data_IF_978352851848
#
_entry.id   IF_978352851848
#
_cell.length_a   1.000
_cell.length_b   1.000
_cell.length_c   1.000
_cell.angle_alpha   90.00
_cell.angle_beta   90.00
_cell.angle_gamma   90.00
#
_symmetry.space_group_name_H-M   'P 1'
#
loop_
_entity.id
_entity.type
_entity.pdbx_description
1 polymer ?
#
# COMPACT_ATOMS: atom_id res chain seq x y z
N UNK A 1 18.79 13.99 -5.17
CA UNK A 1 19.79 12.84 -6.47
C UNK A 1 19.13 11.37 -5.79
N UNK A 2 19.53 10.43 -6.91
CA UNK A 2 19.31 9.04 -6.68
C UNK A 2 20.95 9.16 -5.63
N UNK A 3 20.07 8.25 -4.11
CA UNK A 3 21.08 8.67 -2.91
C UNK A 3 21.28 6.61 -2.69
N UNK A 4 20.49 5.78 -2.98
CA UNK A 4 20.32 4.47 -2.40
C UNK A 4 18.73 3.85 -3.49
N UNK A 5 19.05 2.28 -2.75
CA UNK A 5 18.12 1.46 -3.77
C UNK A 5 17.95 0.43 -2.51
N UNK A 6 16.82 -0.01 -2.04
CA UNK A 6 15.75 -0.41 -0.95
C UNK A 6 15.38 -1.57 -1.37
N UNK A 7 14.79 -2.29 -0.59
CA UNK A 7 13.91 -3.03 -0.57
C UNK A 7 12.35 -3.29 0.17
N UNK A 8 12.41 -1.86 1.29
CA UNK A 8 11.87 -1.83 2.02
C UNK A 8 11.80 -0.46 2.75
N UNK A 9 10.67 0.56 2.48
CA UNK A 9 10.90 1.98 3.08
C UNK A 9 10.43 1.80 4.81
N UNK A 10 11.26 2.41 5.56
CA UNK A 10 11.22 2.49 6.89
C UNK A 10 10.58 3.69 7.24
N UNK A 11 9.43 4.06 7.59
CA UNK A 11 8.39 5.29 7.87
C UNK A 11 8.66 5.03 9.41
N UNK A 12 9.27 6.63 9.55
CA UNK A 12 9.19 7.13 11.10
C UNK A 12 8.64 8.23 10.92
N UNK A 13 7.34 8.66 11.46
CA UNK A 13 6.83 9.98 11.99
C UNK A 13 6.26 10.41 13.25
N UNK A 14 6.48 11.62 13.82
CA UNK A 14 5.65 11.90 15.11
C UNK A 14 4.77 12.37 14.81
N UNK A 15 3.26 12.44 15.76
CA UNK A 15 2.46 13.41 16.02
C UNK A 15 2.39 13.93 17.73
N UNK A 16 1.76 14.52 17.48
CA UNK A 16 1.71 15.47 18.96
C UNK A 16 2.00 14.76 20.21
N UNK A 17 1.44 13.27 20.28
CA UNK A 17 1.11 12.51 21.73
C UNK A 17 2.11 11.16 21.30
N UNK A 18 2.32 10.66 19.95
CA UNK A 18 2.76 9.35 19.22
C UNK A 18 3.93 9.10 18.68
N UNK A 19 4.61 8.31 18.76
CA UNK A 19 5.43 7.85 17.60
C UNK A 19 5.13 6.76 17.05
N UNK A 20 4.99 6.74 15.09
CA UNK A 20 4.76 5.83 14.72
C UNK A 20 5.72 5.13 14.12
N UNK A 21 6.21 4.11 13.57
CA UNK A 21 6.94 3.41 13.10
C UNK A 21 6.82 2.28 12.14
N UNK A 22 6.98 2.08 10.77
CA UNK A 22 6.52 0.59 10.22
C UNK A 22 7.46 0.82 8.73
N UNK A 23 7.55 -0.49 8.28
CA UNK A 23 7.93 -0.75 7.27
C UNK A 23 7.04 -0.96 5.99
N UNK A 24 7.31 -0.85 4.65
CA UNK A 24 6.53 -0.66 3.43
C UNK A 24 7.57 -1.24 2.51
N UNK A 25 7.01 -2.36 1.97
CA UNK A 25 7.52 -3.24 0.44
C UNK A 25 6.51 -3.18 0.09
N UNK A 26 7.03 -3.58 -1.58
CA UNK A 26 6.16 -3.94 -2.48
C UNK A 26 6.27 -4.72 -3.22
N UNK A 27 5.77 -5.37 -3.93
CA UNK A 27 5.88 -6.22 -4.59
C UNK A 27 4.73 -7.17 -5.77
N UNK A 28 5.07 -8.17 -6.61
CA UNK A 28 4.22 -8.69 -7.49
C UNK A 28 3.63 -9.32 -6.67
N UNK A 29 1.55 -8.76 -7.44
CA UNK A 29 0.60 -10.18 -7.24
C UNK A 29 0.09 -10.70 -8.45
N UNK A 30 -0.68 -11.63 -7.83
CA UNK A 30 -1.43 -11.96 -9.19
C UNK A 30 -3.02 -11.66 -9.31
N UNK A 31 -3.15 -12.12 -10.92
CA UNK A 31 -4.58 -11.42 -11.58
C UNK A 31 -5.41 -12.12 -10.63
N UNK A 32 -6.36 -11.50 -10.20
CA UNK A 32 -7.62 -11.84 -9.30
C UNK A 32 -8.77 -12.29 -10.18
N UNK A 33 -8.79 -12.18 -11.80
CA UNK A 33 -9.56 -12.77 -12.44
C UNK A 33 -8.96 -14.24 -12.48
N UNK A 34 -8.01 -14.41 -12.75
CA UNK A 34 -7.01 -16.18 -12.85
C UNK A 34 -7.16 -16.84 -11.12
N UNK A 35 -6.28 -16.04 -10.36
CA UNK A 35 -6.21 -16.34 -9.15
C UNK A 35 -7.31 -16.10 -8.00
N UNK A 36 -8.38 -16.79 -7.38
CA UNK A 36 -9.66 -16.33 -6.76
C UNK A 36 -8.83 -16.12 -4.87
N UNK A 37 -8.04 -17.11 -5.08
CA UNK A 37 -7.38 -17.35 -3.57
C UNK A 37 -6.72 -16.19 -3.19
N UNK A 38 -7.66 -15.58 -2.43
CA UNK A 38 -6.81 -13.67 -1.66
C UNK A 38 -5.49 -14.09 -1.21
N UNK A 39 -5.17 -15.15 -0.54
CA UNK A 39 -3.72 -15.38 -0.28
C UNK A 39 -2.58 -15.85 -0.83
N UNK A 40 -2.98 -16.03 -2.20
CA UNK A 40 -2.44 -16.49 -3.26
C UNK A 40 -2.22 -15.86 -4.22
N UNK A 41 -3.17 -14.54 -4.33
CA UNK A 41 -2.94 -13.31 -5.19
C UNK A 41 -2.08 -12.17 -4.36
N UNK A 42 -2.33 -11.99 -3.11
CA UNK A 42 -1.43 -11.20 -1.89
C UNK A 42 -0.12 -11.96 -2.20
N UNK A 43 0.41 -12.79 -2.41
CA UNK A 43 1.86 -13.78 -1.99
C UNK A 43 3.10 -13.55 -3.05
N UNK A 44 3.90 -12.90 -3.12
CA UNK A 44 4.85 -12.54 -3.10
C UNK A 44 6.51 -12.61 -2.63
N UNK A 45 7.43 -13.21 -3.25
CA UNK A 45 8.66 -13.54 -2.71
C UNK A 45 9.88 -12.83 -2.89
N UNK A 46 9.31 -11.65 -3.95
CA UNK A 46 10.64 -10.90 -4.11
C UNK A 46 10.10 -9.65 -4.29
N UNK A 47 10.64 -8.82 -3.56
CA UNK A 47 10.14 -7.81 -3.01
C UNK A 47 10.81 -6.34 -4.23
N UNK A 48 10.02 -5.80 -4.80
CA UNK A 48 10.61 -4.78 -6.00
C UNK A 48 11.67 -3.48 -5.56
N UNK A 49 12.61 -3.41 -5.70
CA UNK A 49 13.34 -2.11 -5.79
C UNK A 49 12.67 -0.85 -5.61
N UNK A 50 13.27 -0.07 -4.38
CA UNK A 50 12.77 1.10 -3.99
C UNK A 50 13.67 2.29 -4.50
N UNK A 51 13.87 2.86 -4.79
CA UNK A 51 15.00 3.91 -5.34
C UNK A 51 14.53 5.30 -4.37
N UNK A 52 15.61 5.53 -3.48
CA UNK A 52 15.74 6.62 -2.89
C UNK A 52 16.34 8.13 -3.35
N UNK A 53 15.29 9.19 -3.13
CA UNK A 53 15.80 10.34 -3.82
C UNK A 53 15.85 11.16 -2.85
N UNK A 54 17.00 11.75 -2.16
CA UNK A 54 17.44 12.48 -1.09
C UNK A 54 18.09 14.40 -1.74
N UNK A 55 17.33 15.13 -1.30
CA UNK A 55 17.75 16.76 -1.25
C UNK A 55 17.63 17.78 -0.14
N UNK A 56 18.34 18.22 0.00
CA UNK A 56 18.64 19.01 0.67
C UNK A 56 19.57 18.76 2.13
N UNK A 57 19.09 20.04 3.06
CA UNK A 57 19.65 19.94 4.08
C UNK A 57 19.08 20.57 5.45
N UNK A 58 18.57 20.14 6.64
CA UNK A 58 17.96 20.61 7.54
C UNK A 58 16.56 20.99 7.43
N UNK A 59 16.03 22.01 7.56
CA UNK A 59 14.85 22.03 7.58
C UNK A 59 14.03 22.37 5.67
N UNK A 60 15.06 22.33 5.32
CA UNK A 60 15.22 21.90 3.40
C UNK A 60 14.85 20.38 2.76
N UNK A 61 15.13 19.41 4.10
CA UNK A 61 15.48 18.14 3.74
C UNK A 61 14.35 17.56 2.77
N UNK A 62 14.45 17.32 1.98
CA UNK A 62 12.95 16.31 1.25
C UNK A 62 13.92 14.59 0.67
N UNK A 63 12.55 13.71 0.66
CA UNK A 63 12.76 12.88 0.15
C UNK A 63 11.61 12.46 -0.11
N UNK A 64 12.52 11.40 -1.13
CA UNK A 64 10.94 10.72 -2.46
C UNK A 64 11.69 9.51 -2.57
N UNK A 65 10.51 8.54 -3.04
CA UNK A 65 10.46 7.29 -3.34
C UNK A 65 10.24 7.11 -5.02
N UNK A 66 10.82 5.89 -5.28
CA UNK A 66 10.21 5.36 -6.72
C UNK A 66 10.35 3.91 -6.89
N UNK A 67 9.05 3.57 -7.02
CA UNK A 67 9.08 1.61 -7.00
C UNK A 67 9.62 1.29 -8.00
N UNK A 68 10.38 0.17 -8.55
CA UNK A 68 10.07 0.00 -9.68
C UNK A 68 9.85 -1.74 -10.10
N UNK A 69 8.40 -1.46 -10.42
CA UNK A 69 7.72 -2.28 -10.41
C UNK A 69 7.51 -3.39 -12.10
N UNK A 70 6.41 -4.28 -11.88
CA UNK A 70 6.17 -4.59 -13.13
C UNK A 70 4.92 -4.40 -13.74
N UNK A 71 4.35 -4.82 -15.08
CA UNK A 71 3.28 -5.22 -15.85
C UNK A 71 2.36 -5.75 -15.05
N UNK A 72 2.00 -5.57 -13.68
CA UNK A 72 1.31 -6.77 -13.42
C UNK A 72 0.56 -5.96 -12.05
N UNK A 73 -0.50 -6.51 -11.30
CA UNK A 73 -0.67 -6.37 -10.06
C UNK A 73 0.05 -6.18 -8.83
N UNK A 74 -0.36 -5.17 -8.32
CA UNK A 74 0.32 -4.47 -7.43
C UNK A 74 -0.07 -4.85 -6.00
N UNK A 75 1.07 -5.41 -5.03
CA UNK A 75 1.08 -5.53 -3.61
C UNK A 75 1.71 -5.00 -2.73
N UNK A 76 1.34 -4.18 -1.74
CA UNK A 76 1.75 -3.73 -0.81
C UNK A 76 1.86 -4.37 0.60
N UNK A 77 3.14 -4.80 0.77
CA UNK A 77 3.27 -5.14 2.37
C UNK A 77 3.75 -4.17 3.34
N UNK A 78 2.98 -4.41 4.66
CA UNK A 78 2.99 -3.03 5.92
C UNK A 78 3.59 -4.04 6.94
N UNK A 79 4.42 -3.93 7.19
CA UNK A 79 5.16 -4.53 8.62
C UNK A 79 5.59 -3.95 10.08
N UNK A 80 6.20 -4.50 10.46
CA UNK A 80 6.90 -4.64 11.82
C UNK A 80 6.28 -2.55 12.62
N UNK A 81 5.17 -2.68 11.99
CA UNK A 81 3.95 -1.32 12.71
C UNK A 81 4.09 -1.00 14.14
N UNK A 82 4.72 -0.04 14.87
CA UNK A 82 5.17 0.22 15.87
C UNK A 82 4.34 1.25 16.40
N UNK A 83 3.27 1.16 17.32
CA UNK A 83 3.32 2.74 17.77
C UNK A 83 3.03 2.60 19.20
N UNK A 84 3.99 4.16 19.69
CA UNK A 84 3.99 4.16 21.38
C UNK A 84 3.65 5.63 21.41
N UNK A 85 2.78 5.35 22.51
CA UNK A 85 2.00 6.89 22.78
C UNK A 85 3.08 7.41 24.10
N UNK A 86 3.48 8.53 24.27
CA UNK A 86 4.51 9.33 24.91
C UNK A 86 3.86 9.05 26.74
N UNK A 87 2.62 9.19 26.23
CA UNK A 87 1.56 8.78 27.88
C UNK A 87 1.90 7.21 28.14
N UNK A 88 2.54 7.25 29.57
CA UNK A 88 2.57 5.59 29.52
C UNK A 88 1.84 5.38 30.01
N UNK A 89 0.95 6.06 30.57
CA UNK A 89 -1.11 5.48 31.36
C UNK A 89 -1.64 5.53 29.83
N UNK A 90 -2.02 6.17 28.91
CA UNK A 90 -2.90 6.13 27.54
C UNK A 90 -2.01 5.41 26.84
N UNK A 91 -1.24 4.81 26.68
CA UNK A 91 -0.46 3.71 26.14
C UNK A 91 -0.32 2.80 26.72
N UNK A 92 -1.05 2.15 28.16
CA UNK A 92 -1.35 0.76 28.15
C UNK A 92 -2.59 0.77 28.15
N UNK A 93 -3.58 1.74 28.28
CA UNK A 93 -5.04 1.37 28.23
C UNK A 93 -5.54 0.97 26.75
N UNK A 94 -4.87 1.35 25.49
CA UNK A 94 -5.44 1.41 24.23
C UNK A 94 -4.52 0.17 23.62
N UNK A 95 -5.09 -0.75 22.81
CA UNK A 95 -4.75 -0.90 21.46
C UNK A 95 -4.81 -0.03 20.73
N UNK A 96 -3.74 -0.30 19.54
CA UNK A 96 -3.14 0.56 18.79
C UNK A 96 -3.43 0.06 17.12
N UNK A 97 -3.81 0.45 16.34
CA UNK A 97 -3.88 0.30 15.00
C UNK A 97 -3.56 1.25 13.98
N UNK A 98 -2.34 0.88 12.92
CA UNK A 98 -2.60 1.69 11.56
C UNK A 98 -3.27 1.73 11.31
N UNK A 99 -3.95 3.07 10.39
CA UNK A 99 -4.97 3.57 9.42
C UNK A 99 -4.27 2.93 8.44
N UNK A 100 -4.82 2.89 6.69
CA UNK A 100 -4.32 2.59 5.55
C UNK A 100 -4.52 2.80 4.50
N UNK A 101 -4.80 3.81 3.34
CA UNK A 101 -5.50 3.46 1.99
C UNK A 101 -4.05 4.31 0.85
N UNK A 102 -4.38 3.53 0.19
CA UNK A 102 -3.93 3.61 -1.17
C UNK A 102 -4.96 4.79 -2.32
N UNK A 103 -4.52 5.42 -2.44
CA UNK A 103 -4.92 6.24 -3.94
C UNK A 103 -4.30 6.78 -5.18
N UNK A 104 -4.83 7.01 -5.93
CA UNK A 104 -4.28 7.43 -7.57
C UNK A 104 -4.09 9.03 -7.87
N UNK A 105 -4.84 9.95 -6.77
CA UNK A 105 -4.28 11.48 -6.92
C UNK A 105 -3.94 11.48 -5.40
N UNK A 106 -3.81 12.94 -4.86
CA UNK A 106 -3.61 13.42 -3.95
C UNK A 106 -4.77 13.53 -2.85
N UNK A 107 -5.09 12.95 -2.28
CA UNK A 107 -6.50 12.84 -1.30
C UNK A 107 -6.56 14.31 0.00
N UNK A 108 -7.23 14.84 -0.28
CA UNK A 108 -8.12 15.71 0.41
C UNK A 108 -9.25 15.59 1.45
N UNK A 109 -8.96 16.21 2.76
CA UNK A 109 -10.20 15.98 3.65
C UNK A 109 -10.69 16.66 4.24
N UNK A 110 -11.63 16.87 4.67
CA UNK A 110 -12.62 17.80 5.37
C UNK A 110 -12.04 17.80 6.89
N UNK A 111 -11.63 17.04 7.85
CA UNK A 111 -11.51 17.18 9.17
C UNK A 111 -10.27 15.96 9.17
N UNK A 112 -9.34 15.74 10.16
CA UNK A 112 -8.89 15.28 10.84
C UNK A 112 -9.24 13.67 10.63
N UNK A 113 -9.98 13.39 11.48
CA UNK A 113 -10.51 12.32 11.55
C UNK A 113 -11.41 11.17 10.40
N UNK A 114 -11.17 12.30 9.24
CA UNK A 114 -12.23 11.73 8.13
C UNK A 114 -10.93 10.56 7.81
N UNK A 115 -11.84 9.69 7.30
CA UNK A 115 -11.09 8.01 6.38
C UNK A 115 -11.30 8.46 5.04
N UNK A 116 -12.40 9.21 4.63
CA UNK A 116 -12.49 9.23 3.27
C UNK A 116 -12.48 10.39 2.58
N UNK A 117 -11.73 10.85 1.64
CA UNK A 117 -11.64 12.54 1.13
C UNK A 117 -12.42 12.52 0.40
N UNK A 118 -12.77 13.91 -0.24
CA UNK A 118 -13.98 14.73 -0.72
C UNK A 118 -13.69 14.84 -1.88
N UNK A 119 -12.45 15.27 -2.49
CA UNK A 119 -11.72 15.59 -3.80
C UNK A 119 -11.97 14.44 -4.73
N UNK A 120 -11.82 13.29 -4.62
CA UNK A 120 -11.50 11.33 -4.81
C UNK A 120 -12.57 10.57 -4.92
N UNK A 121 -13.01 9.79 -6.23
CA UNK A 121 -13.38 8.53 -5.65
C UNK A 121 -12.80 7.33 -5.55
N UNK A 122 -13.03 6.86 -4.05
CA UNK A 122 -11.84 5.86 -3.54
C UNK A 122 -12.39 4.69 -3.82
N UNK A 123 -12.12 3.37 -4.66
CA UNK A 123 -12.22 1.92 -4.53
C UNK A 123 -12.10 1.47 -3.00
N UNK A 124 -13.20 1.23 -2.51
CA UNK A 124 -13.28 0.75 -1.11
C UNK A 124 -13.03 2.06 -0.08
N UNK A 125 -12.19 1.56 1.84
CA UNK A 125 -12.39 2.52 2.44
C UNK A 125 -11.19 2.65 3.24
N UNK A 126 -10.97 3.02 3.90
CA UNK A 126 -8.85 2.60 4.80
C UNK A 126 -8.69 1.47 5.88
N UNK A 127 -8.04 0.53 5.52
CA UNK A 127 -7.72 -0.51 6.54
C UNK A 127 -7.30 -0.05 7.79
N UNK A 128 -7.72 -0.85 8.79
CA UNK A 128 -7.44 -0.77 10.25
C UNK A 128 -6.12 -1.61 10.53
N UNK A 129 -5.58 -1.74 10.24
CA UNK A 129 -3.96 -2.99 10.83
C UNK A 129 -3.60 -2.58 12.12
N UNK A 130 -3.87 -3.89 12.94
CA UNK A 130 -3.14 -4.01 14.62
C UNK A 130 -1.60 -3.42 14.23
N UNK A 131 -1.28 -2.84 15.76
CA UNK A 131 0.35 -2.53 15.65
C UNK A 131 0.82 -3.62 16.68
N UNK A 132 2.03 -3.32 16.87
CA UNK A 132 2.58 -3.56 18.65
C UNK A 132 2.54 -5.24 18.81
N UNK A 133 1.93 -5.79 17.36
CA UNK A 133 2.22 -7.47 17.77
C UNK A 133 3.23 -8.02 16.61
N UNK A 134 3.85 -7.61 16.08
CA UNK A 134 4.95 -8.10 15.67
C UNK A 134 4.60 -8.42 13.69
N UNK A 135 3.32 -8.55 13.20
CA UNK A 135 2.54 -8.71 12.31
C UNK A 135 3.03 -8.24 11.08
N UNK A 136 2.77 -8.49 10.33
CA UNK A 136 2.79 -8.36 8.53
C UNK A 136 1.66 -8.51 7.75
N UNK A 137 1.22 -7.42 6.82
CA UNK A 137 -0.04 -7.90 6.34
C UNK A 137 -0.01 -7.17 4.60
N UNK A 138 -0.29 -7.89 3.94
CA UNK A 138 -0.32 -7.96 2.44
C UNK A 138 -1.45 -7.29 1.47
N UNK A 139 -1.58 -6.55 1.04
CA UNK A 139 -2.95 -5.77 0.24
C UNK A 139 -2.08 -5.32 -1.09
N UNK A 140 -3.38 -5.81 -1.73
CA UNK A 140 -3.28 -5.18 -3.56
C UNK A 140 -4.98 -4.32 -3.71
N UNK A 141 -5.62 -3.95 -2.75
CA UNK A 141 -7.01 -3.21 -2.76
C UNK A 141 -7.11 -2.70 -1.34
N UNK A 142 -7.94 -1.63 -1.35
CA UNK A 142 -8.13 -1.14 -0.41
C UNK A 142 -9.49 -2.09 0.08
N UNK A 143 -10.04 -2.09 1.79
CA UNK A 143 -10.89 -2.72 2.42
C UNK A 143 -12.63 -2.73 1.65
N UNK A 144 -13.05 -3.59 1.29
CA UNK A 144 -14.06 -3.53 0.29
C UNK A 144 -14.12 -2.92 -1.12
N UNK A 145 -12.81 -2.91 -1.47
CA UNK A 145 -12.99 -2.31 -2.82
C UNK A 145 -13.32 -3.34 -3.34
N UNK A 146 -13.23 -3.02 -4.77
CA UNK A 146 -13.91 -4.45 -6.00
C UNK A 146 -12.64 -4.92 -7.09
N UNK A 147 -11.72 -3.30 -7.14
CA UNK A 147 -10.73 -3.99 -8.30
C UNK A 147 -9.38 -3.75 -7.44
N UNK A 148 -8.58 -4.50 -8.28
CA UNK A 148 -7.23 -4.85 -7.76
C UNK A 148 -6.28 -3.67 -7.92
N UNK A 149 -5.24 -3.22 -7.03
CA UNK A 149 -3.98 -2.15 -7.71
C UNK A 149 -3.46 -2.71 -9.16
N UNK A 150 -3.32 -1.94 -10.00
CA UNK A 150 -2.51 -2.60 -11.17
C UNK A 150 -1.48 -1.34 -11.65
N UNK A 151 -0.49 -2.05 -12.11
CA UNK A 151 0.91 -1.16 -12.44
C UNK A 151 0.70 -1.60 -13.54
N UNK A 152 1.24 -0.59 -14.63
CA UNK A 152 1.12 -0.58 -16.21
C UNK A 152 2.30 0.10 -17.00
N UNK A 153 2.68 0.00 -17.99
CA UNK A 153 3.58 0.74 -18.51
C UNK A 153 2.70 2.33 -19.20
N UNK A 154 3.44 3.21 -19.01
CA UNK A 154 2.68 4.91 -19.29
C UNK A 154 2.80 4.49 -20.97
N UNK A 155 1.90 5.33 -21.19
CA UNK A 155 1.61 5.55 -23.12
C UNK A 155 2.76 6.48 -23.05
N UNK A 156 3.18 6.47 -24.48
CA UNK A 156 4.40 7.25 -25.37
C UNK A 156 4.38 8.40 -25.33
N UNK A 157 5.41 9.49 -24.56
CA UNK A 157 5.31 10.70 -24.61
C UNK A 157 4.89 11.57 -25.55
N UNK A 158 3.50 12.46 -25.58
CA UNK A 158 3.14 13.26 -26.58
C UNK A 158 1.70 11.79 -27.29
N UNK A 159 1.42 10.76 -26.68
CA UNK A 159 0.79 10.51 -27.29
C UNK A 159 -0.93 11.02 -26.84
N UNK A 160 -1.96 10.89 -27.72
CA UNK A 160 -3.34 11.20 -27.33
C UNK A 160 -4.42 10.12 -27.24
N UNK A 161 -4.55 9.84 -26.11
CA UNK A 161 -5.67 8.52 -25.97
C UNK A 161 -6.91 9.25 -26.81
N UNK A 162 -7.59 8.16 -27.79
CA UNK A 162 -8.80 8.27 -28.10
C UNK A 162 -9.88 8.59 -27.55
N UNK A 163 -11.51 8.91 -27.42
CA UNK A 163 -12.50 9.77 -26.83
C UNK A 163 -12.69 8.19 -26.41
N UNK A 164 -12.06 7.26 -26.82
CA UNK A 164 -12.86 6.00 -26.41
C UNK A 164 -11.72 5.09 -25.40
N UNK A 165 -10.51 5.05 -25.38
CA UNK A 165 -9.58 5.39 -24.46
C UNK A 165 -9.75 5.76 -23.35
N UNK A 166 -9.73 7.45 -23.40
CA UNK A 166 -10.10 7.84 -21.99
C UNK A 166 -11.64 7.36 -21.43
N UNK A 167 -12.42 7.03 -22.09
CA UNK A 167 -13.46 6.71 -21.51
C UNK A 167 -13.24 4.75 -20.86
N UNK A 168 -12.70 4.37 -21.49
CA UNK A 168 -11.61 3.28 -20.85
C UNK A 168 -10.86 3.37 -19.41
N UNK A 169 -9.99 4.73 -19.26
CA UNK A 169 -9.22 5.30 -18.04
C UNK A 169 -7.57 5.31 -18.54
N UNK A 170 -7.75 5.06 -19.96
CA UNK A 170 -6.11 5.36 -20.22
C UNK A 170 -5.89 7.01 -19.49
N UNK A 171 -4.73 7.61 -19.53
CA UNK A 171 -4.50 9.07 -19.06
C UNK A 171 -3.38 9.22 -19.91
N UNK A 172 -3.14 10.35 -20.48
CA UNK A 172 -1.71 11.11 -21.28
C UNK A 172 -0.69 10.92 -20.12
N UNK A 173 0.34 10.79 -21.01
CA UNK A 173 1.36 10.44 -19.78
C UNK A 173 1.79 11.87 -19.28
N UNK A 174 2.02 12.10 -18.33
CA UNK A 174 2.16 13.55 -17.54
C UNK A 174 3.01 13.09 -16.39
N UNK A 175 3.76 14.37 -15.73
CA UNK A 175 4.63 14.93 -14.40
C UNK A 175 3.94 13.55 -13.18
N UNK A 176 2.46 13.82 -13.24
CA UNK A 176 1.76 12.82 -12.55
C UNK A 176 1.87 11.40 -12.44
N UNK A 177 1.81 11.12 -13.88
CA UNK A 177 1.54 9.60 -13.98
C UNK A 177 2.30 8.75 -13.52
N UNK A 178 1.68 7.64 -12.94
CA UNK A 178 2.26 6.80 -11.91
C UNK A 178 2.49 7.03 -10.49
N UNK A 179 2.49 8.08 -9.74
CA UNK A 179 1.69 8.62 -8.35
C UNK A 179 0.69 7.77 -8.07
N UNK A 180 1.49 7.42 -6.38
CA UNK A 180 0.20 6.59 -5.44
C UNK A 180 0.45 7.58 -4.65
N UNK A 181 -0.46 7.76 -3.72
CA UNK A 181 -0.40 8.51 -2.42
C UNK A 181 -0.94 7.69 -1.32
N UNK A 182 0.04 7.07 -0.35
CA UNK A 182 -0.55 6.24 0.54
C UNK A 182 -0.52 7.05 1.67
N UNK A 183 -1.58 6.79 2.14
CA UNK A 183 -2.58 8.11 3.98
C UNK A 183 -2.56 6.90 4.87
N UNK A 184 -1.89 7.14 5.60
CA UNK A 184 -1.68 6.89 7.18
C UNK A 184 -2.37 7.61 8.22
N UNK A 185 -3.30 6.85 8.98
CA UNK A 185 -3.67 7.48 10.27
C UNK A 185 -3.66 6.71 11.52
N UNK A 186 -3.52 7.12 12.70
CA UNK A 186 -3.27 6.38 14.27
C UNK A 186 -4.88 6.01 14.66
N UNK A 187 -4.99 4.79 15.04
CA UNK A 187 -6.55 4.57 15.56
C UNK A 187 -6.27 3.53 17.16
N UNK A 188 -6.82 4.07 17.36
CA UNK A 188 -7.19 3.46 19.35
C UNK A 188 -8.17 2.62 19.24
N UNK A 189 -8.21 1.58 20.64
CA UNK A 189 -9.58 0.97 21.13
C UNK A 189 -9.27 0.48 22.36
N UNK A 190 -10.04 0.85 23.31
CA UNK A 190 -9.65 0.54 24.79
C UNK A 190 -9.29 -0.90 24.99
N UNK A 191 -8.55 -1.45 25.71
CA UNK A 191 -8.41 -2.99 26.31
C UNK A 191 -9.25 -3.73 26.93
N UNK A 192 -9.73 -4.74 26.30
CA UNK A 192 -10.85 -5.26 27.62
C UNK A 192 -11.23 -5.34 29.25
N UNK A 193 -9.41 -5.30 29.21
CA UNK A 193 -8.92 -5.49 30.51
C UNK A 193 -9.01 -4.09 31.41
N UNK A 194 -9.59 -3.29 30.84
CA UNK A 194 -9.51 -1.76 31.73
C UNK A 194 -10.16 -1.73 32.18
N UNK A 195 -11.79 -2.52 32.89
CA UNK A 195 -12.34 -2.52 33.73
C UNK A 195 -11.25 -3.19 35.06
N UNK A 196 -11.38 -2.27 35.82
CA UNK A 196 -10.75 -2.75 37.37
C UNK A 196 -9.84 -4.10 37.19
N UNK A 197 -8.61 -4.08 37.51
CA UNK A 197 -7.99 -5.21 37.98
C UNK A 197 -8.54 -6.41 38.86
N UNK A 198 -9.18 -7.28 39.06
CA UNK A 198 -9.21 -8.90 39.82
C UNK A 198 -7.72 -9.36 39.57
N UNK A 199 -7.00 -9.49 40.63
CA UNK A 199 -5.73 -10.12 40.56
C UNK A 199 -6.16 -11.69 40.16
N UNK A 200 -5.29 -11.99 39.24
CA UNK A 200 -4.79 -13.66 39.02
C UNK A 200 -3.54 -14.49 38.97
N UNK A 201 -2.65 -14.44 39.48
CA UNK A 201 -1.54 -15.09 39.93
C UNK A 201 -1.38 -16.24 39.04
N UNK A 202 -0.77 -16.04 38.27
CA UNK A 202 -0.25 -17.79 37.29
C UNK A 202 1.36 -17.40 36.79
N UNK A 203 1.88 -18.36 37.41
CA UNK A 203 3.35 -18.92 37.31
C UNK A 203 3.73 -19.59 35.81
N UNK A 204 4.58 -19.39 34.89
CA UNK A 204 5.01 -19.87 33.79
C UNK A 204 6.64 -19.83 34.02
N UNK A 205 7.30 -20.84 33.69
CA UNK A 205 8.74 -21.20 33.40
C UNK A 205 8.92 -20.97 32.49
N UNK A 206 10.58 -20.58 31.82
CA UNK A 206 11.56 -20.17 31.50
C UNK A 206 12.09 -21.64 30.64
N UNK A 207 12.72 -22.07 29.50
CA UNK A 207 14.03 -22.75 29.20
C UNK A 207 13.56 -23.75 28.25
N UNK A 208 14.12 -24.16 26.69
CA UNK A 208 15.58 -23.46 26.03
C UNK A 208 15.53 -23.92 24.85
N UNK A 209 16.62 -23.57 23.97
CA UNK A 209 17.42 -24.32 22.88
C UNK A 209 17.07 -25.21 22.03
N UNK A 210 16.86 -24.95 20.26
CA UNK A 210 16.95 -26.36 19.52
C UNK A 210 17.64 -25.27 18.06
N UNK A 211 19.22 -25.30 18.01
CA UNK A 211 20.29 -24.71 16.90
C UNK A 211 19.60 -25.53 15.11
N UNK A 212 19.39 -24.20 14.61
CA UNK A 212 19.61 -24.72 12.96
C UNK A 212 19.26 -23.17 12.52
N UNK A 213 20.37 -22.36 11.71
CA UNK A 213 19.92 -21.84 10.39
C UNK A 213 22.00 -22.08 10.31
N UNK A 214 21.34 -22.91 8.91
CA UNK A 214 22.28 -22.92 7.73
C UNK A 214 21.81 -21.66 7.15
N UNK A 215 22.97 -21.52 6.34
CA UNK A 215 22.28 -20.40 4.80
C UNK A 215 22.75 -19.01 4.70
N UNK A 216 23.62 -18.49 3.91
CA UNK A 216 23.76 -17.38 2.84
C UNK A 216 23.27 -17.04 2.57
N UNK A 217 23.69 -15.41 3.22
CA UNK A 217 23.67 -14.12 2.48
C UNK A 217 24.25 -13.99 1.07
N UNK A 218 23.31 -14.37 0.08
CA UNK A 218 23.47 -13.88 -1.44
C UNK A 218 22.96 -12.12 -1.41
N UNK A 219 24.36 -11.55 -1.61
CA UNK A 219 23.79 -10.18 -2.27
C UNK A 219 23.50 -10.07 -3.72
N UNK A 220 22.63 -9.89 -3.90
CA UNK A 220 22.38 -9.46 -5.34
C UNK A 220 22.37 -8.02 -5.60
N UNK A 221 23.47 -7.72 -6.10
CA UNK A 221 23.70 -6.81 -6.96
C UNK A 221 23.64 -7.20 -8.63
N UNK A 222 22.27 -6.77 -9.06
CA UNK A 222 22.42 -6.86 -10.49
C UNK A 222 21.46 -4.92 -11.23
N UNK A 223 22.53 -4.54 -11.95
CA UNK A 223 22.52 -3.46 -12.34
C UNK A 223 21.54 -2.72 -12.59
N UNK A 224 21.55 -1.30 -12.66
CA UNK A 224 20.12 -0.58 -13.19
C UNK A 224 19.98 -1.14 -14.67
N UNK A 225 19.21 -1.97 -14.75
CA UNK A 225 18.13 -2.24 -16.05
C UNK A 225 17.21 -0.85 -16.19
N UNK A 226 17.29 0.01 -17.09
CA UNK A 226 16.81 0.62 -17.32
C UNK A 226 15.11 0.34 -16.95
N UNK A 227 13.96 1.69 -16.37
CA UNK A 227 12.66 1.74 -16.33
C UNK A 227 12.20 2.76 -17.27
N UNK A 228 10.82 2.19 -17.41
CA UNK A 228 9.58 3.24 -18.20
C UNK A 228 9.18 3.85 -17.36
N UNK A 229 8.29 5.11 -17.88
CA UNK A 229 6.97 5.42 -17.55
C UNK A 229 6.09 4.63 -16.92
N UNK A 230 5.04 4.35 -15.80
CA UNK A 230 4.12 3.89 -15.17
C UNK A 230 2.99 4.70 -15.21
N UNK A 231 2.15 3.97 -15.39
CA UNK A 231 0.21 4.46 -15.11
C UNK A 231 0.00 3.38 -13.66
N UNK A 232 -0.75 4.06 -12.98
CA UNK A 232 -1.39 3.25 -12.02
C UNK A 232 -2.90 3.42 -11.86
N UNK A 233 -3.46 2.12 -11.62
CA UNK A 233 -5.65 2.16 -12.03
C UNK A 233 -6.03 0.81 -11.29
N UNK A 234 -7.20 0.80 -11.38
CA UNK A 234 -7.96 -0.29 -10.90
C UNK A 234 -7.73 -1.26 -12.27
N UNK A 235 -7.39 -2.41 -11.94
CA UNK A 235 -6.88 -3.92 -12.28
C UNK A 235 -8.10 -4.58 -12.42
N UNK A 236 -8.32 -5.92 -12.67
CA UNK A 236 -9.48 -6.62 -12.38
C UNK A 236 -10.11 -7.09 -11.23
N UNK A 237 -11.52 -7.55 -11.56
CA UNK A 237 -12.40 -7.67 -10.02
C UNK A 237 -11.68 -8.89 -9.02
N UNK A 238 -11.69 -8.42 -7.93
CA UNK A 238 -11.07 -8.98 -6.56
C UNK A 238 -12.03 -8.77 -5.87
N UNK A 239 -11.99 -10.44 -4.52
CA UNK A 239 -12.26 -10.51 -3.17
C UNK A 239 -11.47 -9.92 -2.35
N UNK A 240 -11.21 -9.00 -1.02
CA UNK A 240 -10.50 -9.11 -0.10
C UNK A 240 -11.53 -9.69 0.86
N UNK A 241 -11.22 -10.74 2.16
CA UNK A 241 -11.36 -10.48 3.56
C UNK A 241 -11.61 -9.74 4.68
N UNK A 242 -12.23 -8.60 4.71
CA UNK A 242 -11.91 -7.89 5.51
C UNK A 242 -13.33 -7.64 6.53
N UNK A 243 -13.29 -7.59 8.00
CA UNK A 243 -14.07 -7.46 8.74
C UNK A 243 -13.82 -5.53 9.08
N UNK A 244 -15.37 -5.42 9.76
CA UNK A 244 -15.59 -4.04 10.38
C UNK A 244 -14.50 -3.88 11.18
N UNK A 245 -13.67 -2.25 11.78
CA UNK A 245 -13.21 -2.53 12.43
C UNK A 245 -13.52 -1.87 13.86
N UNK A 246 -13.67 -2.08 14.58
CA UNK A 246 -13.67 -1.48 16.27
C UNK A 246 -12.72 -0.45 16.72
N UNK A 247 -11.52 -0.16 16.00
CA UNK A 247 -10.85 0.95 16.13
C UNK A 247 -11.43 2.81 15.68
N UNK A 248 -11.29 3.53 17.02
CA UNK A 248 -11.10 4.62 16.28
C UNK A 248 -10.48 5.37 15.80
N UNK A 249 -10.45 6.59 15.45
CA UNK A 249 -9.59 7.53 15.32
C UNK A 249 -8.79 8.12 16.82
N UNK A 250 -7.28 7.69 16.70
CA UNK A 250 -6.92 8.49 17.83
C UNK A 250 -6.56 9.94 17.89
N UNK A 251 -7.25 10.47 18.50
CA UNK A 251 -6.95 12.16 18.78
C UNK A 251 -5.69 12.88 19.48
N UNK A 252 -5.20 13.72 18.74
CA UNK A 252 -4.07 14.61 18.91
C UNK A 252 -3.30 13.61 17.92
N UNK A 253 -3.59 13.25 16.81
CA UNK A 253 -2.75 12.39 15.73
C UNK A 253 -2.66 13.28 14.51
N UNK A 254 -1.39 12.70 13.72
CA UNK A 254 -1.58 13.55 12.58
C UNK A 254 -1.58 13.06 11.52
N UNK A 255 -2.74 12.78 10.24
CA UNK A 255 -2.57 12.17 8.85
C UNK A 255 -1.45 12.03 8.12
N UNK A 256 -0.66 11.18 7.88
CA UNK A 256 0.31 11.17 6.88
C UNK A 256 0.27 10.91 5.49
N UNK A 257 0.66 11.28 4.73
CA UNK A 257 0.43 10.92 3.29
C UNK A 257 1.86 10.60 2.24
N UNK A 258 1.93 9.88 2.03
CA UNK A 258 3.50 9.40 1.23
C UNK A 258 3.16 9.12 -0.23
N UNK A 259 4.51 10.27 -0.75
CA UNK A 259 3.76 9.96 -2.20
C UNK A 259 4.62 8.90 -2.51
N UNK A 260 4.38 8.36 -3.40
CA UNK A 260 5.34 7.04 -4.28
C UNK A 260 4.58 7.26 -5.84
N UNK A 261 6.00 7.28 -6.73
CA UNK A 261 6.35 7.12 -7.71
C UNK A 261 6.51 6.05 -8.40
N UNK A 262 5.77 5.35 -9.16
CA UNK A 262 6.07 3.89 -10.03
C UNK A 262 6.63 3.81 -11.30
N UNK A 263 7.59 3.12 -11.61
CA UNK A 263 7.81 2.69 -12.85
C UNK A 263 7.84 1.48 -13.47
N UNK A 264 7.94 1.03 -14.86
CA UNK A 264 8.35 -0.32 -14.91
C UNK A 264 9.48 -0.98 -15.63
N UNK A 265 9.67 -1.84 -14.93
CA UNK A 265 11.31 -2.26 -15.17
C UNK A 265 11.26 -2.75 -16.70
N UNK A 266 11.95 -2.69 -17.94
CA UNK A 266 12.36 -2.45 -19.06
C UNK A 266 12.29 -4.05 -19.43
N UNK A 267 12.85 -4.67 -18.67
CA UNK A 267 12.27 -6.36 -18.49
C UNK A 267 11.22 -7.36 -18.55
N UNK A 268 9.86 -6.33 -18.15
CA UNK A 268 8.66 -6.51 -17.41
C UNK A 268 7.82 -7.00 -18.79
N UNK A 269 7.36 -8.49 -18.47
CA UNK A 269 6.23 -8.35 -19.91
C UNK A 269 5.43 -7.54 -19.67
N UNK A 270 4.98 -7.66 -20.95
CA UNK A 270 3.25 -6.85 -20.98
C UNK A 270 2.33 -7.45 -20.83
N UNK A 271 1.59 -7.33 -19.54
CA UNK A 271 -0.13 -7.81 -19.38
C UNK A 271 -1.18 -7.37 -20.07
N UNK A 272 -2.17 -8.14 -20.46
CA UNK A 272 -3.08 -7.79 -20.66
C UNK A 272 -4.49 -7.52 -20.13
N UNK A 273 -3.84 -7.24 -18.70
CA UNK A 273 -4.81 -7.12 -17.24
C UNK A 273 -4.88 -5.84 -17.70
N UNK A 274 -6.47 -5.34 -16.92
CA UNK A 274 -7.23 -4.23 -16.92
C UNK A 274 -6.19 -3.01 -16.31
N UNK A 275 -6.21 -1.91 -16.67
CA UNK A 275 -5.83 -0.74 -15.69
C UNK A 275 -6.74 0.34 -16.16
N UNK A 276 -7.23 0.92 -15.35
CA UNK A 276 -8.29 2.16 -15.70
C UNK A 276 -7.80 2.94 -14.34
N UNK A 277 -7.31 4.34 -14.93
CA UNK A 277 -7.10 5.90 -13.98
C UNK A 277 -8.82 5.73 -13.05
N UNK A 278 -9.96 5.44 -13.46
CA UNK A 278 -11.00 5.58 -12.59
C UNK A 278 -12.34 4.42 -12.99
N UNK A 279 -12.89 4.33 -11.61
CA UNK A 279 -13.83 3.20 -11.21
C UNK A 279 -14.87 3.09 -12.24
N UNK A 280 -15.22 4.24 -13.44
CA UNK A 280 -16.49 4.02 -14.26
C UNK A 280 -15.71 2.55 -15.76
N UNK A 281 -13.95 3.28 -15.93
CA UNK A 281 -13.43 3.18 -16.62
C UNK A 281 -13.20 1.44 -16.50
N UNK A 282 -12.82 1.08 -15.20
CA UNK A 282 -12.88 -0.06 -14.80
C UNK A 282 -13.67 -1.25 -15.32
N UNK A 283 -14.95 -0.72 -14.92
CA UNK A 283 -16.07 -1.12 -15.15
C UNK A 283 -16.26 -1.48 -16.34
N UNK A 284 -16.55 -0.72 -17.29
CA UNK A 284 -16.41 -0.69 -18.96
C UNK A 284 -15.16 -2.03 -19.35
N UNK A 285 -14.36 -1.61 -18.66
CA UNK A 285 -13.37 -2.58 -19.09
C UNK A 285 -13.62 -3.89 -18.88
N UNK A 286 -14.07 -4.10 -17.33
CA UNK A 286 -14.61 -5.56 -17.48
C UNK A 286 -16.05 -6.15 -18.02
N UNK A 287 -16.88 -5.45 -18.42
CA UNK A 287 -18.12 -5.63 -19.53
C UNK A 287 -17.47 -5.73 -20.64
N UNK A 288 -17.25 -5.29 -20.98
CA UNK A 288 -16.13 -5.56 -22.58
C UNK A 288 -15.27 -6.81 -22.70
N UNK A 289 -14.68 -7.07 -21.80
CA UNK A 289 -14.26 -8.68 -21.91
C UNK A 289 -15.25 -9.83 -20.88
N UNK A 290 -16.17 -9.45 -20.73
CA UNK A 290 -17.46 -10.20 -20.72
C UNK A 290 -18.56 -10.74 -22.16
N UNK A 291 -18.73 -9.56 -22.94
CA UNK A 291 -19.31 -9.32 -24.03
C UNK A 291 -18.85 -9.99 -25.16
N UNK A 292 -19.19 -11.33 -25.63
CA UNK A 292 -18.45 -11.53 -26.27
C UNK A 292 -19.13 -10.99 -27.87
N UNK A 293 -18.07 -10.67 -29.19
CA UNK A 293 -18.84 -10.18 -30.34
C UNK A 293 -18.88 -11.79 -31.15
N UNK A 294 -20.38 -12.04 -31.33
CA UNK A 294 -20.22 -13.35 -31.94
C UNK A 294 -19.98 -13.07 -33.25
N UNK A 295 -18.78 -13.97 -34.49
CA UNK A 295 -18.44 -13.37 -35.58
C UNK A 295 -19.87 -14.03 -36.20
N UNK A 296 -19.84 -13.20 -37.15
CA UNK A 296 -20.85 -13.37 -38.56
C UNK A 296 -20.43 -14.52 -39.19
#
# INVERSE_FOLDING_TARGET
MLTSVISSIPVCYETANHNVKFAISFGEGKDGEVYKIEKERKNFTKNYDVEVFESGEGDDYSKGYRVIANDNPLVIKIGDISIQNENKEEHSKYEYAIGFALDNAPPEYYRDYSTIPYNIERDGTMWNVPANDGSSFNFDQNPNAKYQWMTKKSLDEGYKPTEQELELGMEETSQSSGLIYLTFMVFRKLKPDYDMPTRGITRGITRGSGSGVGSGATRGSSGSSGSSGARFGYGNEASSASVKTTFDYADGTERFTLPIRLRIAEGSETSNINCSQHLKGASLNTLRRQTMTVPF
#
